data_IF_871448924961
#
_entry.id   IF_871448924961
#
_cell.length_a   1.000
_cell.length_b   1.000
_cell.length_c   1.000
_cell.angle_alpha   90.00
_cell.angle_beta   90.00
_cell.angle_gamma   90.00
#
_symmetry.space_group_name_H-M   'P 1'
#
loop_
_entity.id
_entity.type
_entity.pdbx_description
1 polymer ?
#
# COMPACT_ATOMS: atom_id res chain seq x y z
N UNK A 1 30.91 10.81 29.57
CA UNK A 1 29.71 11.90 28.84
C UNK A 1 29.76 11.94 27.80
N UNK A 2 28.80 11.16 27.03
CA UNK A 2 28.51 10.67 25.55
C UNK A 2 27.34 11.78 25.15
N UNK A 3 27.70 12.73 24.27
CA UNK A 3 26.78 13.66 23.61
C UNK A 3 25.90 12.60 22.61
N UNK A 4 25.21 12.07 22.85
CA UNK A 4 24.23 11.14 21.95
C UNK A 4 23.52 12.35 21.52
N UNK A 5 24.16 12.14 19.94
CA UNK A 5 23.49 12.97 18.51
C UNK A 5 22.32 12.57 18.38
N UNK A 6 21.34 13.86 19.44
CA UNK A 6 20.13 12.94 18.69
C UNK A 6 19.75 13.39 17.15
N UNK A 7 19.81 12.49 16.40
CA UNK A 7 19.94 12.73 14.86
C UNK A 7 18.17 13.12 15.07
N UNK A 8 18.05 14.03 14.97
CA UNK A 8 16.60 14.93 14.94
C UNK A 8 16.39 15.58 13.63
N UNK A 9 15.78 14.02 13.08
CA UNK A 9 14.81 14.19 12.06
C UNK A 9 13.46 15.26 12.35
N UNK A 10 13.91 16.54 11.48
CA UNK A 10 12.79 17.79 11.44
C UNK A 10 11.68 17.79 12.57
N UNK A 11 11.59 19.05 12.43
CA UNK A 11 10.85 19.36 13.46
C UNK A 11 9.77 19.05 14.29
N UNK A 12 9.49 18.25 15.45
CA UNK A 12 7.95 17.72 15.67
C UNK A 12 6.70 17.86 14.67
N UNK A 13 6.55 19.36 14.28
CA UNK A 13 5.82 19.79 13.77
C UNK A 13 5.75 19.45 12.21
N UNK A 14 6.68 19.43 12.02
CA UNK A 14 7.09 18.44 10.41
C UNK A 14 6.31 17.17 10.17
N UNK A 15 7.02 16.28 11.56
CA UNK A 15 6.66 15.14 11.24
C UNK A 15 5.07 14.77 11.53
N UNK A 16 4.68 15.43 12.60
CA UNK A 16 3.23 15.33 12.62
C UNK A 16 2.30 15.63 11.06
N UNK A 17 2.81 16.76 10.66
CA UNK A 17 2.42 16.91 9.08
C UNK A 17 2.37 16.56 8.33
N UNK A 18 3.64 15.43 8.15
CA UNK A 18 3.71 14.51 6.89
C UNK A 18 3.28 13.29 7.37
N UNK A 19 3.03 13.07 8.67
CA UNK A 19 2.32 12.02 9.23
C UNK A 19 0.68 11.94 8.83
N UNK A 20 0.19 13.33 8.82
CA UNK A 20 -0.85 13.48 8.32
C UNK A 20 -1.54 13.40 7.05
N UNK A 21 -0.48 13.69 6.25
CA UNK A 21 -0.81 14.00 4.73
C UNK A 21 -0.85 12.78 4.70
N UNK A 22 0.41 11.57 5.54
CA UNK A 22 0.75 10.59 4.65
C UNK A 22 -0.71 9.79 4.90
N UNK A 23 -1.17 9.69 6.13
CA UNK A 23 -2.64 8.66 6.38
C UNK A 23 -3.79 9.31 5.57
N UNK A 24 -4.05 10.48 5.36
CA UNK A 24 -4.81 10.87 4.54
C UNK A 24 -4.72 10.48 3.05
N UNK A 25 -3.21 10.47 2.78
CA UNK A 25 -3.24 10.36 1.23
C UNK A 25 -3.98 8.72 0.85
N UNK A 26 -3.04 7.85 2.09
CA UNK A 26 -3.52 6.76 1.75
C UNK A 26 -4.74 6.16 1.89
N UNK A 27 -5.27 6.61 2.93
CA UNK A 27 -6.87 6.48 3.00
C UNK A 27 -7.85 7.17 1.69
N UNK A 28 -7.74 7.76 0.93
CA UNK A 28 -7.51 8.53 -0.04
C UNK A 28 -7.49 7.78 -1.46
N UNK A 29 -6.58 7.00 -1.24
CA UNK A 29 -5.75 6.10 -2.55
C UNK A 29 -6.93 4.92 -2.30
N UNK A 30 -6.87 4.11 -1.03
CA UNK A 30 -7.70 3.04 -0.99
C UNK A 30 -9.04 2.98 -1.40
N UNK A 31 -9.58 4.84 -1.36
CA UNK A 31 -11.04 4.89 -1.30
C UNK A 31 -11.06 5.37 -3.08
N UNK A 32 -10.60 5.84 -3.73
CA UNK A 32 -10.34 6.02 -5.69
C UNK A 32 -10.23 4.65 -6.07
N UNK A 33 -10.24 3.50 -5.44
CA UNK A 33 -9.49 1.98 -5.94
C UNK A 33 -11.06 1.21 -5.83
N UNK A 34 -12.13 1.38 -5.24
CA UNK A 34 -13.38 1.07 -4.92
C UNK A 34 -14.25 1.59 -6.01
N UNK A 35 -13.68 1.46 -7.23
CA UNK A 35 -14.50 1.82 -8.65
C UNK A 35 -15.12 0.54 -8.90
N UNK A 36 -14.77 -1.08 -8.89
CA UNK A 36 -15.34 -2.11 -9.36
C UNK A 36 -15.47 -3.03 -7.95
N UNK A 37 -16.24 -3.55 -8.17
CA UNK A 37 -16.74 -5.21 -7.07
C UNK A 37 -15.60 -5.93 -6.80
N UNK A 38 -15.27 -6.10 -5.74
CA UNK A 38 -14.27 -6.94 -5.75
C UNK A 38 -12.25 -6.02 -5.56
N UNK A 39 -12.24 -4.98 -5.90
CA UNK A 39 -10.91 -4.13 -6.43
C UNK A 39 -10.80 -3.80 -5.05
N UNK A 40 -11.24 -2.87 -3.97
CA UNK A 40 -10.90 -2.39 -2.88
C UNK A 40 -10.32 -3.07 -1.60
N UNK A 41 -11.26 -4.09 -1.72
CA UNK A 41 -10.95 -5.11 -0.74
C UNK A 41 -9.55 -6.36 -0.82
N UNK A 42 -9.70 -6.64 -2.41
CA UNK A 42 -8.58 -7.33 -2.78
C UNK A 42 -6.77 -6.68 -2.81
N UNK A 43 -7.25 -5.26 -3.30
CA UNK A 43 -6.08 -4.86 -3.19
C UNK A 43 -5.58 -4.74 -1.78
N UNK A 44 -6.27 -3.96 -0.89
CA UNK A 44 -5.68 -3.66 0.12
C UNK A 44 -6.01 -4.77 1.43
N UNK A 45 -6.34 -6.27 0.90
CA UNK A 45 -5.70 -7.66 1.36
C UNK A 45 -4.55 -8.10 0.70
N UNK A 46 -4.19 -7.78 -0.74
CA UNK A 46 -3.01 -8.27 -0.86
C UNK A 46 -1.71 -7.25 -0.53
N UNK A 47 -2.38 -6.11 -0.19
CA UNK A 47 -1.04 -4.78 -0.16
C UNK A 47 -0.71 -5.42 1.95
N UNK A 48 -1.87 -5.43 2.46
CA UNK A 48 -2.04 -5.96 3.87
C UNK A 48 -1.44 -7.13 4.07
N UNK A 49 -1.24 -8.59 3.06
CA UNK A 49 -0.79 -9.65 3.48
C UNK A 49 0.98 -9.25 3.07
N UNK A 50 1.37 -8.51 1.64
CA UNK A 50 2.52 -8.26 1.76
C UNK A 50 3.62 -7.61 3.02
N UNK A 51 2.62 -6.81 3.88
CA UNK A 51 2.87 -6.16 4.67
C UNK A 51 2.77 -6.72 6.07
N UNK A 52 2.37 -7.73 6.16
CA UNK A 52 1.95 -9.12 7.58
C UNK A 52 3.68 -9.30 6.90
N UNK A 53 3.78 -10.28 5.94
CA UNK A 53 5.22 -10.86 5.62
C UNK A 53 6.58 -10.19 5.98
N UNK A 54 6.41 -8.62 5.42
CA UNK A 54 7.30 -8.22 5.94
C UNK A 54 7.59 -7.51 6.98
N UNK A 55 6.67 -7.20 8.16
CA UNK A 55 6.62 -6.91 9.50
C UNK A 55 7.14 -8.44 10.36
N UNK A 56 6.58 -9.21 9.79
CA UNK A 56 6.14 -10.67 10.83
C UNK A 56 8.15 -10.63 10.64
N UNK A 57 8.83 -10.49 9.49
CA UNK A 57 10.34 -10.76 9.05
C UNK A 57 10.87 -9.84 9.56
N UNK A 58 10.88 -8.50 9.84
CA UNK A 58 11.18 -7.67 10.38
C UNK A 58 11.11 -7.76 12.00
N UNK A 59 10.63 -8.20 12.62
CA UNK A 59 10.09 -8.79 14.27
C UNK A 59 10.92 -9.66 14.60
N UNK A 60 11.28 -10.79 13.40
CA UNK A 60 11.54 -12.25 13.97
C UNK A 60 13.13 -12.00 14.07
N UNK A 61 13.60 -10.76 13.12
CA UNK A 61 14.93 -10.78 12.86
C UNK A 61 15.53 -9.25 13.95
N UNK A 62 14.77 -8.72 13.97
CA UNK A 62 15.08 -8.02 16.21
C UNK A 62 14.89 -8.63 16.94
N UNK A 63 13.85 -9.31 16.87
CA UNK A 63 14.09 -9.94 18.45
C UNK A 63 13.40 -11.53 18.19
N UNK A 64 14.43 -12.45 17.66
CA UNK A 64 13.82 -14.24 17.07
C UNK A 64 12.03 -14.55 18.62
N UNK A 65 12.80 -14.35 19.89
CA UNK A 65 11.57 -14.38 21.37
C UNK A 65 10.13 -13.95 20.88
N UNK A 66 10.24 -13.06 20.22
CA UNK A 66 8.70 -12.43 19.93
C UNK A 66 8.14 -12.79 18.29
N UNK A 67 7.07 -13.27 18.37
CA UNK A 67 6.36 -13.53 17.18
C UNK A 67 5.48 -12.53 16.63
N UNK A 68 5.10 -11.66 17.40
CA UNK A 68 4.41 -10.78 16.81
C UNK A 68 4.29 -9.64 17.16
N UNK A 69 4.82 -8.35 16.41
CA UNK A 69 4.31 -6.92 17.07
C UNK A 69 3.10 -6.22 16.56
N UNK A 70 2.50 -5.56 17.42
CA UNK A 70 0.96 -4.98 17.58
C UNK A 70 0.73 -4.90 15.77
N UNK A 71 1.77 -4.65 15.08
CA UNK A 71 1.44 -3.80 13.51
C UNK A 71 1.85 -5.13 12.86
N UNK A 72 1.99 -6.47 13.12
CA UNK A 72 1.53 -8.27 12.69
C UNK A 72 0.03 -8.03 12.82
N UNK A 73 -0.57 -8.06 14.05
CA UNK A 73 -1.80 -8.33 14.28
C UNK A 73 -2.92 -7.64 13.78
N UNK A 74 -2.51 -6.28 13.35
CA UNK A 74 -3.11 -5.67 12.55
C UNK A 74 -3.26 -5.39 11.36
N UNK A 75 -2.35 -5.90 10.87
CA UNK A 75 -2.35 -6.15 9.26
C UNK A 75 -2.87 -7.80 8.87
N UNK A 76 -3.09 -8.89 9.85
CA UNK A 76 -3.35 -10.05 9.84
C UNK A 76 -4.67 -9.89 9.98
N UNK A 77 -5.44 -9.25 11.09
CA UNK A 77 -6.89 -8.70 11.34
C UNK A 77 -7.49 -7.99 10.04
N UNK A 78 -6.23 -7.04 9.06
CA UNK A 78 -7.07 -6.64 7.74
C UNK A 78 -7.18 -7.78 6.19
N UNK A 79 -6.23 -8.44 6.68
CA UNK A 79 -6.00 -9.71 6.15
C UNK A 79 -7.51 -10.76 5.87
N UNK A 80 -8.14 -10.83 7.04
CA UNK A 80 -9.05 -11.90 7.61
C UNK A 80 -10.38 -10.91 7.14
N UNK A 81 -10.52 -9.61 7.77
CA UNK A 81 -11.36 -8.83 7.32
C UNK A 81 -11.56 -8.48 5.50
N UNK A 82 -10.43 -8.61 4.73
CA UNK A 82 -10.85 -8.68 3.32
C UNK A 82 -11.14 -9.84 3.00
N UNK A 83 -10.75 -10.91 3.42
CA UNK A 83 -10.80 -12.36 3.04
C UNK A 83 -12.08 -12.74 3.55
N UNK A 84 -12.87 -12.02 4.16
CA UNK A 84 -14.15 -12.37 4.87
C UNK A 84 -15.30 -12.04 4.38
N UNK A 85 -14.76 -10.40 3.77
CA UNK A 85 -15.34 -9.43 2.61
C UNK A 85 -15.79 -10.34 1.36
N UNK A 86 -14.37 -10.04 0.86
CA UNK A 86 -14.52 -10.61 -0.67
C UNK A 86 -15.20 -11.51 -1.46
N UNK A 87 -15.58 -12.28 -0.62
CA UNK A 87 -16.79 -13.11 -1.44
C UNK A 87 -18.17 -13.13 -1.56
N UNK A 88 -18.34 -12.17 -0.42
CA UNK A 88 -19.87 -11.15 -0.66
C UNK A 88 -19.59 -9.98 -2.07
N UNK A 89 -18.45 -9.56 -1.83
CA UNK A 89 -18.34 -8.31 -2.53
C UNK A 89 -17.45 -8.28 -4.41
N UNK A 90 -17.10 -9.62 -4.40
CA UNK A 90 -16.64 -9.99 -5.55
C UNK A 90 -17.69 -10.14 -6.60
N UNK A 91 -17.46 -9.57 -7.94
CA UNK A 91 -18.87 -9.14 -8.97
C UNK A 91 -19.65 -10.61 -9.33
N UNK A 92 -20.33 -10.62 -9.21
CA UNK A 92 -21.86 -9.37 -9.03
C UNK A 92 -22.02 -9.30 -7.03
N UNK A 93 -21.25 -8.26 -6.99
CA UNK A 93 -21.22 -8.08 -5.33
C UNK A 93 -22.87 -7.84 -5.09
N UNK A 94 -22.80 -8.65 -3.87
CA UNK A 94 -23.96 -8.52 -2.88
C UNK A 94 -23.75 -7.65 -1.78
N UNK A 95 -22.49 -7.16 -1.50
CA UNK A 95 -22.67 -5.84 -0.50
C UNK A 95 -21.44 -4.91 -1.35
N UNK A 96 -21.44 -3.46 -0.52
CA UNK A 96 -20.64 -2.84 -1.19
C UNK A 96 -19.91 -2.16 0.13
N UNK A 97 -18.21 -2.18 0.11
CA UNK A 97 -17.69 -1.23 0.99
C UNK A 97 -17.91 0.01 1.25
N UNK A 98 -18.09 0.76 0.24
CA UNK A 98 -18.64 2.09 0.24
C UNK A 98 -17.45 2.96 1.25
N UNK A 99 -17.02 4.14 1.17
CA UNK A 99 -16.67 5.26 1.31
C UNK A 99 -15.48 5.33 2.85
N UNK A 100 -16.84 4.82 3.58
CA UNK A 100 -16.31 4.24 5.36
C UNK A 100 -15.64 3.29 5.26
N UNK A 101 -15.94 2.23 4.79
CA UNK A 101 -14.95 0.50 4.75
C UNK A 101 -13.61 0.67 3.95
N UNK A 102 -13.80 1.68 2.63
CA UNK A 102 -12.82 2.14 2.07
C UNK A 102 -11.79 2.54 2.81
N UNK A 103 -11.85 4.31 3.21
CA UNK A 103 -11.50 5.06 4.39
C UNK A 103 -10.42 4.12 5.22
N UNK A 104 -11.89 3.50 6.13
CA UNK A 104 -11.29 2.79 7.43
C UNK A 104 -9.95 1.29 6.97
N UNK A 105 -10.26 0.86 5.09
CA UNK A 105 -9.07 0.14 5.39
C UNK A 105 -7.91 1.09 4.94
N UNK A 106 -8.33 2.14 4.04
CA UNK A 106 -7.01 2.80 4.37
C UNK A 106 -5.94 3.29 5.57
N UNK A 107 -6.99 4.63 6.22
CA UNK A 107 -6.34 4.21 7.57
C UNK A 107 -5.69 3.45 8.78
N UNK A 108 -6.06 1.85 8.67
CA UNK A 108 -5.43 0.82 9.01
C UNK A 108 -4.38 0.57 8.36
N UNK A 109 -4.05 0.53 7.27
CA UNK A 109 -2.81 0.26 6.50
C UNK A 109 -1.99 1.62 6.71
N UNK A 110 -2.08 2.54 6.66
CA UNK A 110 -0.91 3.59 7.47
C UNK A 110 -1.14 3.54 8.60
N UNK A 111 -1.63 3.49 9.31
CA UNK A 111 -1.56 2.89 11.24
C UNK A 111 -0.38 1.82 11.05
N UNK A 112 -0.63 0.89 10.26
CA UNK A 112 0.60 -0.28 10.27
C UNK A 112 1.53 0.21 9.72
N UNK A 113 1.77 0.71 8.53
CA UNK A 113 3.04 1.42 8.31
C UNK A 113 4.16 2.41 9.17
N UNK A 114 3.29 2.90 10.03
CA UNK A 114 3.49 4.05 10.85
C UNK A 114 3.88 3.31 12.24
N UNK A 115 3.28 2.23 12.58
CA UNK A 115 3.82 1.60 14.04
C UNK A 115 4.91 0.59 13.56
N UNK A 116 5.30 -0.06 12.24
CA UNK A 116 6.07 -0.48 11.87
C UNK A 116 7.64 0.26 12.00
N UNK A 117 7.31 1.46 10.99
CA UNK A 117 8.16 2.95 11.16
C UNK A 117 8.98 3.11 12.76
N UNK A 118 7.97 3.09 13.66
CA UNK A 118 8.54 3.71 15.26
C UNK A 118 9.13 2.95 15.56
N UNK A 119 9.21 1.48 15.08
CA UNK A 119 9.97 0.40 15.87
C UNK A 119 11.57 0.13 15.42
N UNK A 120 11.64 0.74 14.32
CA UNK A 120 12.82 0.75 14.04
C UNK A 120 14.11 1.50 14.41
N UNK A 121 15.03 0.96 15.48
CA UNK A 121 16.14 1.59 16.25
C UNK A 121 16.82 2.40 14.71
N UNK A 122 17.05 3.75 14.56
CA UNK A 122 18.12 4.44 13.42
C UNK A 122 19.21 4.20 14.17
N UNK A 123 19.63 3.76 15.37
CA UNK A 123 20.81 3.49 15.64
C UNK A 123 21.86 2.26 15.23
N UNK A 124 20.70 1.30 14.99
CA UNK A 124 21.23 -0.24 14.15
C UNK A 124 21.21 -0.12 13.30
N UNK A 125 20.51 0.66 12.61
CA UNK A 125 20.36 1.58 10.61
C UNK A 125 22.05 1.38 10.77
N UNK A 126 22.46 0.63 10.10
CA UNK A 126 23.95 0.45 9.80
C UNK A 126 23.91 0.27 7.68
N UNK A 127 24.46 1.04 7.56
CA UNK A 127 24.57 1.49 6.12
C UNK A 127 24.09 0.59 4.78
N UNK A 128 24.03 -0.92 5.15
CA UNK A 128 23.23 -1.53 4.42
C UNK A 128 21.51 -1.54 5.17
N UNK A 129 21.31 -1.19 5.61
CA UNK A 129 20.17 -1.36 6.43
C UNK A 129 19.21 -0.04 6.06
N UNK A 130 19.21 0.56 5.51
CA UNK A 130 18.43 2.20 4.96
C UNK A 130 17.39 1.79 4.60
N UNK A 131 17.31 0.61 3.66
CA UNK A 131 15.73 0.13 2.78
C UNK A 131 14.98 -0.49 3.65
N UNK A 132 15.26 -1.26 4.56
CA UNK A 132 14.03 -1.40 5.63
C UNK A 132 13.40 -0.01 6.26
N UNK A 133 14.09 0.89 6.96
CA UNK A 133 13.39 1.64 7.28
C UNK A 133 12.45 2.40 6.81
N UNK A 134 12.71 2.25 5.11
CA UNK A 134 11.61 3.33 3.84
C UNK A 134 10.78 2.28 3.76
N UNK A 135 10.57 1.06 3.78
CA UNK A 135 10.43 0.12 3.63
C UNK A 135 8.57 -0.01 3.97
N UNK A 136 8.12 0.21 5.72
CA UNK A 136 6.66 0.36 5.72
C UNK A 136 6.15 1.71 5.00
N UNK A 137 6.82 2.94 4.51
CA UNK A 137 6.44 3.81 3.44
C UNK A 137 6.11 3.24 2.23
N UNK A 138 7.00 2.42 1.97
CA UNK A 138 7.17 2.03 0.26
C UNK A 138 6.65 1.12 -0.33
N UNK A 139 5.65 -0.48 0.69
CA UNK A 139 5.22 -1.16 0.92
C UNK A 139 3.49 -1.22 0.41
N UNK A 140 3.33 -0.34 1.29
CA UNK A 140 1.80 0.49 1.03
C UNK A 140 2.09 1.85 0.11
N UNK A 141 2.36 2.34 -0.49
CA UNK A 141 2.94 3.25 -1.52
C UNK A 141 2.90 2.44 -2.42
N UNK A 142 4.11 1.05 -3.08
CA UNK A 142 3.88 0.67 -3.98
C UNK A 142 2.39 -0.08 -4.64
N UNK A 143 1.35 -0.75 -3.21
CA UNK A 143 0.10 -1.03 -4.07
C UNK A 143 -0.75 0.34 -4.43
N UNK A 144 -0.67 1.04 -3.78
CA UNK A 144 -1.83 2.67 -4.00
C UNK A 144 -0.71 3.05 -5.03
N UNK A 145 0.17 3.16 -5.57
CA UNK A 145 0.88 3.72 -6.50
C UNK A 145 0.19 3.47 -8.02
N UNK A 146 -0.41 2.43 -8.26
CA UNK A 146 -0.97 2.14 -9.28
C UNK A 146 -2.62 3.07 -9.40
N UNK A 147 -3.33 3.17 -8.47
CA UNK A 147 -4.25 3.98 -8.19
C UNK A 147 -3.66 5.65 -8.06
N UNK A 148 -2.79 6.08 -7.46
CA UNK A 148 -2.39 7.27 -7.24
C UNK A 148 -1.55 7.62 -8.60
N UNK A 149 -0.83 7.12 -9.72
CA UNK A 149 -0.85 7.00 -11.01
C UNK A 149 -1.62 7.18 -12.45
N UNK A 150 -2.81 6.59 -11.94
CA UNK A 150 -4.23 6.95 -12.45
C UNK A 150 -5.21 8.16 -12.11
N UNK A 151 -4.70 8.46 -10.42
CA UNK A 151 -5.39 9.87 -9.87
C UNK A 151 -4.66 10.47 -11.22
N UNK A 152 -3.15 10.65 -10.66
CA UNK A 152 -2.31 12.32 -11.15
C UNK A 152 -2.75 11.90 -12.60
N UNK A 153 -2.71 10.88 -13.51
CA UNK A 153 -2.81 11.09 -14.86
C UNK A 153 -3.96 11.51 -15.49
N UNK A 154 -5.12 11.37 -14.38
CA UNK A 154 -6.77 11.79 -14.78
C UNK A 154 -6.46 13.08 -14.74
N UNK A 155 -6.20 13.61 -13.20
CA UNK A 155 -6.25 15.60 -13.11
C UNK A 155 -4.86 16.12 -13.94
N UNK A 156 -3.94 15.15 -14.66
CA UNK A 156 -2.94 16.21 -15.60
C UNK A 156 -3.96 16.15 -16.76
N UNK A 157 -4.44 15.13 -17.49
CA UNK A 157 -5.86 15.30 -18.60
C UNK A 157 -6.32 16.43 -18.27
N UNK A 158 -7.30 16.17 -17.52
CA UNK A 158 -8.49 17.12 -17.14
C UNK A 158 -7.45 18.59 -17.35
N UNK A 159 -6.66 18.94 -16.44
CA UNK A 159 -6.08 20.08 -16.45
C UNK A 159 -5.37 20.75 -17.99
N UNK A 160 -4.90 19.75 -18.79
CA UNK A 160 -4.55 20.11 -20.18
C UNK A 160 -5.43 20.54 -21.14
N UNK A 161 -6.97 19.73 -20.57
CA UNK A 161 -7.78 19.88 -21.20
C UNK A 161 -8.27 21.16 -20.93
N UNK A 162 -8.11 21.96 -20.10
CA UNK A 162 -8.68 22.93 -19.73
C UNK A 162 -9.95 22.81 -18.58
N UNK A 163 -9.76 21.89 -18.42
CA UNK A 163 -11.29 20.90 -17.16
C UNK A 163 -10.57 21.14 -15.67
N UNK A 164 -11.93 21.59 -14.87
CA UNK A 164 -11.72 21.47 -13.03
C UNK A 164 -11.04 19.87 -13.03
N UNK A 165 -9.96 20.02 -12.28
CA UNK A 165 -9.56 18.56 -11.60
C UNK A 165 -10.52 17.65 -11.00
N UNK A 166 -11.53 18.39 -10.35
CA UNK A 166 -12.38 17.63 -10.00
C UNK A 166 -13.90 17.50 -10.70
N UNK A 167 -13.56 17.94 -12.20
CA UNK A 167 -14.58 16.95 -13.01
C UNK A 167 -14.47 15.43 -13.13
N UNK A 168 -16.08 14.73 -13.17
CA UNK A 168 -16.46 13.55 -13.53
C UNK A 168 -15.49 13.01 -14.35
N UNK A 169 -14.84 12.04 -14.76
CA UNK A 169 -13.75 11.35 -15.48
C UNK A 169 -14.17 9.76 -15.78
N UNK A 170 -15.02 9.54 -16.56
CA UNK A 170 -14.32 8.01 -16.85
C UNK A 170 -13.23 7.36 -17.72
N UNK A 171 -12.00 7.98 -17.43
CA UNK A 171 -10.80 8.03 -17.94
C UNK A 171 -10.06 7.04 -16.95
N UNK A 172 -10.35 6.38 -15.73
CA UNK A 172 -9.60 5.58 -14.93
C UNK A 172 -9.52 4.46 -15.70
N UNK A 173 -8.13 3.78 -14.77
CA UNK A 173 -7.34 2.51 -15.54
C UNK A 173 -8.28 1.76 -15.10
N UNK A 174 -9.08 1.39 -14.65
CA UNK A 174 -10.40 0.14 -14.73
C UNK A 174 -10.92 0.72 -15.65
N UNK A 175 -11.80 1.70 -15.96
CA UNK A 175 -12.75 1.83 -16.98
C UNK A 175 -12.23 1.80 -18.58
N UNK A 176 -10.62 1.87 -18.60
CA UNK A 176 -10.12 1.45 -20.11
C UNK A 176 -9.86 0.42 -19.92
N UNK A 177 -10.03 -0.70 -19.20
CA UNK A 177 -9.39 -2.18 -19.71
C UNK A 177 -11.18 -2.98 -19.75
N UNK A 178 -12.19 -1.81 -19.27
CA UNK A 178 -13.36 -2.57 -19.57
C UNK A 178 -13.51 -2.42 -20.81
N UNK A 179 -13.54 -0.98 -21.76
CA UNK A 179 -13.13 -1.16 -23.10
C UNK A 179 -12.27 -1.31 -23.46
N UNK A 180 -11.06 -1.80 -23.70
CA UNK A 180 -10.40 -2.61 -23.99
C UNK A 180 -10.98 -4.38 -24.14
N UNK A 181 -12.48 -3.97 -23.44
CA UNK A 181 -12.98 -5.78 -23.87
C UNK A 181 -12.95 -6.71 -22.82
N UNK A 182 -12.30 -5.96 -21.57
CA UNK A 182 -12.06 -7.16 -20.63
C UNK A 182 -13.36 -7.54 -20.25
N UNK A 183 -13.99 -8.26 -19.24
CA UNK A 183 -14.82 -8.40 -18.47
C UNK A 183 -14.69 -7.69 -16.97
N UNK A 184 -15.62 -7.69 -16.46
CA UNK A 184 -15.26 -7.29 -15.03
C UNK A 184 -14.46 -7.57 -14.24
N UNK A 185 -14.44 -9.22 -14.04
CA UNK A 185 -13.77 -10.15 -13.25
C UNK A 185 -12.53 -10.07 -13.78
N UNK A 186 -12.41 -10.54 -14.95
CA UNK A 186 -10.63 -9.81 -16.13
C UNK A 186 -9.69 -8.39 -15.67
N UNK A 187 -10.66 -7.35 -15.52
CA UNK A 187 -10.37 -6.20 -14.85
C UNK A 187 -9.56 -6.19 -13.82
N UNK A 188 -10.43 -6.65 -12.77
CA UNK A 188 -10.33 -6.59 -11.39
C UNK A 188 -9.08 -7.89 -11.15
N UNK A 189 -8.91 -8.89 -12.26
CA UNK A 189 -7.97 -9.85 -11.50
C UNK A 189 -6.25 -9.46 -12.62
N UNK A 190 -6.64 -8.26 -13.35
CA UNK A 190 -5.38 -7.97 -13.93
C UNK A 190 -4.48 -7.12 -12.82
N UNK A 191 -5.29 -6.30 -12.85
CA UNK A 191 -5.16 -5.31 -11.42
C UNK A 191 -4.44 -5.85 -9.72
N UNK A 192 -5.33 -7.00 -9.60
CA UNK A 192 -4.59 -7.76 -8.58
C UNK A 192 -3.37 -8.52 -9.10
N UNK A 193 -3.01 -9.00 -10.26
CA UNK A 193 -1.74 -9.18 -10.52
C UNK A 193 -0.97 -7.75 -10.44
N UNK A 194 -1.02 -6.86 -10.77
CA UNK A 194 -0.24 -5.76 -10.53
C UNK A 194 0.26 -5.59 -9.14
N UNK A 195 -0.89 -5.29 -8.86
CA UNK A 195 -0.44 -5.24 -6.91
C UNK A 195 0.20 -6.14 -6.13
N UNK A 196 0.39 -7.35 -6.55
CA UNK A 196 0.26 -8.77 -6.19
C UNK A 196 2.30 -8.62 -6.15
N UNK A 197 2.81 -7.95 -8.14
CA UNK A 197 3.92 -7.86 -7.69
C UNK A 197 4.66 -6.63 -7.75
N UNK A 198 4.09 -5.80 -7.76
CA UNK A 198 4.43 -4.49 -6.53
C UNK A 198 4.43 -4.66 -5.52
N UNK A 199 3.96 -5.38 -4.59
CA UNK A 199 4.07 -5.28 -3.12
C UNK A 199 5.06 -6.30 -2.87
N UNK A 200 5.28 -7.82 -3.42
CA UNK A 200 5.95 -8.78 -2.94
C UNK A 200 7.27 -8.22 -3.76
N UNK A 201 7.19 -7.54 -4.53
CA UNK A 201 8.88 -7.38 -5.13
C UNK A 201 9.58 -6.83 -4.29
N UNK A 202 8.50 -5.43 -3.60
CA UNK A 202 8.93 -4.26 -2.77
C UNK A 202 9.60 -5.55 -1.44
N UNK A 203 8.63 -6.15 -1.04
CA UNK A 203 9.15 -7.31 -0.14
C UNK A 203 10.20 -8.25 0.03
N UNK A 204 10.09 -8.63 -1.25
CA UNK A 204 11.81 -9.33 -1.68
C UNK A 204 13.02 -8.45 -1.60
N UNK A 205 12.69 -7.03 -2.10
CA UNK A 205 14.09 -6.55 -1.97
C UNK A 205 14.45 -6.26 -0.81
N UNK A 206 13.56 -5.77 0.27
CA UNK A 206 14.07 -6.31 2.09
C UNK A 206 14.93 -7.21 2.26
N UNK A 207 14.87 -8.42 1.68
CA UNK A 207 15.53 -9.67 1.57
C UNK A 207 16.42 -10.03 1.03
N UNK A 208 16.49 -9.60 -0.42
CA UNK A 208 17.88 -10.11 -1.49
C UNK A 208 17.67 -8.79 -1.91
N UNK A 209 19.32 -9.25 -2.85
CA UNK A 209 19.56 -7.76 -3.51
C UNK A 209 19.10 -7.18 -4.61
N UNK A 210 19.13 -5.90 -4.94
CA UNK A 210 17.98 -5.38 -6.31
C UNK A 210 18.77 -6.32 -7.78
N UNK A 211 20.09 -6.73 -7.48
CA UNK A 211 20.19 -7.61 -8.77
C UNK A 211 19.92 -8.64 -8.68
N UNK A 212 19.18 -9.43 -8.12
CA UNK A 212 18.31 -10.99 -7.94
C UNK A 212 16.97 -10.79 -8.12
N UNK A 213 16.50 -9.52 -7.54
CA UNK A 213 14.88 -9.46 -7.75
C UNK A 213 14.71 -8.68 -9.16
N UNK A 214 15.34 -7.30 -9.62
CA UNK A 214 15.09 -7.12 -10.60
C UNK A 214 14.85 -7.75 -11.53
N UNK A 215 15.59 -8.54 -11.87
CA UNK A 215 15.24 -9.61 -13.57
C UNK A 215 14.37 -10.64 -13.33
N UNK A 216 13.64 -10.96 -12.34
CA UNK A 216 12.53 -12.28 -11.67
C UNK A 216 11.60 -11.36 -12.19
N UNK A 217 11.20 -9.78 -11.17
CA UNK A 217 10.28 -8.95 -11.51
C UNK A 217 10.55 -8.68 -12.72
N UNK A 218 10.70 -8.03 -13.80
CA UNK A 218 10.91 -7.61 -15.35
C UNK A 218 10.23 -9.39 -16.03
N UNK A 219 10.96 -10.45 -15.80
CA UNK A 219 10.56 -11.81 -16.29
C UNK A 219 8.87 -12.12 -16.37
N UNK A 220 8.53 -11.56 -15.02
CA UNK A 220 6.97 -11.89 -14.45
C UNK A 220 5.93 -10.46 -15.29
N UNK A 221 6.35 -9.59 -15.50
CA UNK A 221 6.06 -8.50 -16.51
C UNK A 221 5.29 -8.46 -17.44
#
# INVERSE_FOLDING_TARGET
TGTRTKVTAGSPRLTIFVTIVAVVLVANAVNFVDGLDGLAAGIAGIAALAFFFYSYTLTRNASPDDYASVACVVVAALVGICAGFLPHNFHPARIFMGDSGALTLGVLIAAAGILVTGQIDPANASVGYQLPAIMPLIVPAAVILLPLIDLVWAVVRRVSRGQSPFHADAGHLHHRLLRLGHSHTGAVLVLYMWATMASFTCVALVRYPATTVGPAAIALS
#
